data_IF_732902188390
#
_entry.id   IF_732902188390
#
_cell.length_a   1.000
_cell.length_b   1.000
_cell.length_c   1.000
_cell.angle_alpha   90.00
_cell.angle_beta   90.00
_cell.angle_gamma   90.00
#
_symmetry.space_group_name_H-M   'P 1'
#
loop_
_entity.id
_entity.type
_entity.pdbx_description
1 polymer ?
#
# COMPACT_ATOMS: atom_id res chain seq x y z
N UNK A 1 -35.95 7.13 -62.65
CA UNK A 1 -35.65 7.78 -60.87
C UNK A 1 -34.46 6.81 -60.48
N UNK A 2 -32.46 7.72 -60.28
CA UNK A 2 -32.02 6.54 -59.79
C UNK A 2 -31.84 7.64 -59.12
N UNK A 3 -32.07 6.83 -57.43
CA UNK A 3 -31.63 7.74 -56.60
C UNK A 3 -29.97 8.29 -56.88
N UNK A 4 -29.53 8.96 -57.06
CA UNK A 4 -28.15 9.31 -56.66
C UNK A 4 -28.22 9.26 -54.92
N UNK A 5 -27.69 8.08 -54.90
CA UNK A 5 -26.26 7.83 -53.56
C UNK A 5 -25.83 9.36 -52.95
N UNK A 6 -26.43 9.98 -52.55
CA UNK A 6 -25.35 11.25 -51.97
C UNK A 6 -25.13 10.17 -50.63
N UNK A 7 -23.85 9.69 -51.27
CA UNK A 7 -22.42 9.55 -50.10
C UNK A 7 -22.58 10.65 -49.47
N UNK A 8 -22.57 10.68 -48.37
CA UNK A 8 -22.15 11.95 -47.38
C UNK A 8 -20.50 12.18 -47.32
N UNK A 9 -20.03 12.53 -48.78
CA UNK A 9 -19.15 12.72 -49.51
C UNK A 9 -17.93 13.69 -48.64
N UNK A 10 -17.58 13.48 -47.61
CA UNK A 10 -16.55 13.95 -47.14
C UNK A 10 -14.95 13.78 -47.41
N UNK A 11 -14.83 12.20 -48.39
CA UNK A 11 -14.19 11.76 -48.66
C UNK A 11 -14.59 10.45 -49.78
N UNK A 12 -13.81 10.50 -50.93
CA UNK A 12 -13.70 9.31 -52.23
C UNK A 12 -12.69 8.64 -51.64
N UNK A 13 -12.62 7.74 -52.19
CA UNK A 13 -11.46 6.35 -52.18
C UNK A 13 -10.58 7.32 -53.23
N UNK A 14 -9.33 6.85 -53.07
CA UNK A 14 -7.94 7.43 -53.72
C UNK A 14 -8.15 6.58 -55.20
N UNK A 15 -8.81 5.15 -55.15
CA UNK A 15 -9.12 4.92 -56.34
C UNK A 15 -10.10 5.38 -57.87
N UNK A 16 -11.14 6.54 -56.65
CA UNK A 16 -11.85 7.18 -57.83
C UNK A 16 -11.79 8.41 -58.29
N UNK A 17 -10.32 9.31 -58.06
CA UNK A 17 -9.79 9.92 -58.77
C UNK A 17 -9.07 9.52 -60.51
N UNK A 18 -9.62 10.41 -61.65
CA UNK A 18 -9.53 10.32 -62.66
C UNK A 18 -7.52 10.15 -62.62
N UNK A 19 -6.90 9.14 -63.72
CA UNK A 19 -5.59 9.17 -63.78
C UNK A 19 -5.40 10.18 -64.52
N UNK A 20 -6.25 11.00 -65.73
CA UNK A 20 -5.98 11.95 -66.74
C UNK A 20 -6.98 12.81 -66.36
N UNK A 21 -6.27 14.70 -66.45
CA UNK A 21 -7.90 15.40 -66.61
C UNK A 21 -7.59 15.92 -67.94
N UNK A 22 -7.03 15.39 -69.05
CA UNK A 22 -6.87 15.80 -70.37
C UNK A 22 -7.92 16.19 -71.15
N UNK A 23 -9.32 15.56 -71.21
CA UNK A 23 -10.41 14.95 -71.17
C UNK A 23 -11.91 16.16 -70.61
N UNK A 24 -11.11 16.13 -69.65
CA UNK A 24 -12.43 17.41 -68.78
C UNK A 24 -12.35 18.83 -68.88
N UNK A 25 -13.28 19.72 -68.65
CA UNK A 25 -13.55 20.96 -68.43
C UNK A 25 -12.46 21.76 -67.77
N UNK A 26 -12.20 22.64 -67.79
CA UNK A 26 -11.40 23.85 -66.87
C UNK A 26 -12.26 23.59 -65.42
N UNK A 27 -13.46 24.21 -65.79
CA UNK A 27 -13.98 24.04 -64.39
C UNK A 27 -14.52 22.81 -63.55
N UNK A 28 -14.32 22.25 -64.30
CA UNK A 28 -14.23 20.46 -63.66
C UNK A 28 -13.15 19.54 -63.30
N UNK A 29 -11.85 20.10 -63.81
CA UNK A 29 -10.64 20.57 -63.38
C UNK A 29 -10.70 21.34 -62.30
N UNK A 30 -10.63 22.45 -62.01
CA UNK A 30 -9.96 22.78 -60.47
C UNK A 30 -11.12 22.68 -59.94
N UNK A 31 -12.47 22.13 -59.97
CA UNK A 31 -13.33 21.19 -58.80
C UNK A 31 -12.02 19.95 -58.21
N UNK A 32 -11.98 19.45 -59.12
CA UNK A 32 -11.03 17.95 -58.52
C UNK A 32 -10.21 18.26 -57.91
N UNK A 33 -9.02 19.38 -58.59
CA UNK A 33 -8.39 19.68 -57.52
C UNK A 33 -8.15 20.10 -56.58
N UNK A 34 -9.08 21.24 -56.29
CA UNK A 34 -9.84 21.91 -54.68
C UNK A 34 -9.87 20.21 -54.06
N UNK A 35 -11.24 19.37 -53.73
CA UNK A 35 -11.51 18.25 -53.85
C UNK A 35 -9.95 17.20 -53.47
N UNK A 36 -9.19 17.29 -54.29
CA UNK A 36 -7.55 16.39 -54.15
C UNK A 36 -6.91 17.42 -52.99
N UNK A 37 -6.81 18.58 -52.95
CA UNK A 37 -6.27 19.36 -52.15
C UNK A 37 -7.06 19.19 -50.84
N UNK A 38 -8.29 18.96 -50.39
CA UNK A 38 -9.04 18.81 -49.53
C UNK A 38 -8.71 17.39 -48.36
N UNK A 39 -8.62 16.43 -49.53
CA UNK A 39 -8.42 15.00 -48.86
C UNK A 39 -6.73 15.07 -48.88
N UNK A 40 -5.86 15.65 -49.33
CA UNK A 40 -4.85 15.83 -48.86
C UNK A 40 -4.15 16.86 -47.40
N UNK A 41 -4.71 17.46 -47.10
CA UNK A 41 -4.85 18.24 -46.05
C UNK A 41 -5.37 17.15 -45.04
N UNK A 42 -6.73 17.05 -45.03
CA UNK A 42 -7.59 16.14 -43.91
C UNK A 42 -6.84 14.95 -44.17
N UNK A 43 -6.51 14.29 -44.88
CA UNK A 43 -5.09 12.95 -44.52
C UNK A 43 -3.99 13.03 -43.81
N UNK A 44 -3.10 13.93 -43.84
CA UNK A 44 -2.38 14.78 -43.43
C UNK A 44 -2.63 15.19 -41.96
N UNK A 45 -3.93 15.59 -41.43
CA UNK A 45 -4.10 15.91 -40.30
C UNK A 45 -4.54 15.11 -39.77
N UNK A 46 -5.49 14.18 -40.03
CA UNK A 46 -5.99 13.14 -39.49
C UNK A 46 -4.57 11.93 -38.76
N UNK A 47 -3.78 11.69 -39.94
CA UNK A 47 -2.30 11.40 -39.52
C UNK A 47 -1.29 11.90 -38.55
N UNK A 48 -1.45 12.74 -38.19
CA UNK A 48 -0.95 13.74 -37.34
C UNK A 48 -1.41 13.53 -36.26
N UNK A 49 -2.90 13.36 -36.20
CA UNK A 49 -3.67 13.34 -34.78
C UNK A 49 -2.94 11.84 -34.00
N UNK A 50 -3.32 10.79 -35.23
CA UNK A 50 -3.03 9.42 -35.18
C UNK A 50 -1.90 9.09 -34.52
N UNK A 51 -1.05 9.90 -35.14
CA UNK A 51 0.83 9.68 -34.44
C UNK A 51 1.00 10.60 -33.09
N UNK A 52 0.18 11.62 -33.02
CA UNK A 52 -0.23 12.07 -31.66
C UNK A 52 -0.77 11.29 -30.55
N UNK A 53 -1.92 10.98 -30.87
CA UNK A 53 -2.66 10.08 -29.63
C UNK A 53 -1.85 8.48 -29.82
N UNK A 54 -1.13 7.91 -30.50
CA UNK A 54 -0.06 6.96 -30.15
C UNK A 54 0.47 6.97 -29.88
N UNK A 55 1.14 7.90 -29.55
CA UNK A 55 2.48 8.75 -28.61
C UNK A 55 2.10 9.36 -27.16
N UNK A 56 0.79 9.50 -27.22
CA UNK A 56 0.24 9.98 -25.76
C UNK A 56 -0.22 8.52 -24.96
N UNK A 57 -0.81 7.66 -25.70
CA UNK A 57 -1.06 5.88 -25.04
C UNK A 57 0.24 5.37 -24.93
N UNK A 58 1.64 5.63 -26.29
CA UNK A 58 2.66 4.73 -25.78
C UNK A 58 3.08 5.29 -24.16
N UNK A 59 2.72 6.99 -23.91
CA UNK A 59 3.37 7.53 -22.44
C UNK A 59 2.67 7.06 -21.58
N UNK A 60 1.40 7.27 -21.86
CA UNK A 60 0.52 6.22 -20.69
C UNK A 60 0.66 5.00 -20.23
N UNK A 61 0.93 4.45 -20.96
CA UNK A 61 1.42 2.92 -20.77
C UNK A 61 2.33 2.95 -20.29
N UNK A 62 3.58 3.14 -20.73
CA UNK A 62 4.92 3.66 -19.58
C UNK A 62 4.97 3.92 -18.20
N UNK A 63 4.14 5.13 -18.03
CA UNK A 63 3.67 5.61 -16.60
C UNK A 63 2.96 3.98 -16.14
N UNK A 64 1.70 3.80 -16.46
CA UNK A 64 1.20 2.62 -15.76
C UNK A 64 1.90 1.55 -15.44
N UNK A 65 2.98 1.07 -16.59
CA UNK A 65 3.83 -0.02 -16.25
C UNK A 65 4.47 0.24 -15.01
N UNK A 66 5.02 1.59 -15.01
CA UNK A 66 5.96 2.09 -13.76
C UNK A 66 5.03 1.76 -12.59
N UNK A 67 3.97 2.20 -12.52
CA UNK A 67 3.23 2.42 -11.41
C UNK A 67 3.16 0.90 -10.65
N UNK A 68 2.72 0.10 -11.63
CA UNK A 68 2.62 -1.65 -11.30
C UNK A 68 3.63 -1.96 -10.55
N UNK A 69 5.05 -1.70 -11.25
CA UNK A 69 5.78 -2.15 -10.60
C UNK A 69 6.33 -1.72 -9.26
N UNK A 70 5.99 -0.21 -8.82
CA UNK A 70 6.25 0.19 -7.72
C UNK A 70 5.69 -0.48 -6.70
N UNK A 71 3.76 -0.18 -7.04
CA UNK A 71 2.52 -1.20 -6.27
C UNK A 71 3.49 -2.42 -6.08
N UNK A 72 3.87 -3.30 -6.69
CA UNK A 72 4.58 -4.60 -6.94
C UNK A 72 5.90 -4.82 -5.57
N UNK A 73 6.73 -4.06 -5.89
CA UNK A 73 7.70 -3.49 -4.85
C UNK A 73 7.15 -3.03 -3.74
N UNK A 74 6.41 -2.57 -3.27
CA UNK A 74 5.62 -1.72 -2.41
C UNK A 74 4.78 -3.14 -1.36
N UNK A 75 3.98 -3.97 -1.96
CA UNK A 75 3.37 -5.08 -2.05
C UNK A 75 4.29 -6.07 -1.35
N UNK A 76 5.48 -5.86 -1.80
CA UNK A 76 6.76 -7.20 -1.78
C UNK A 76 7.24 -6.69 -0.09
N UNK A 77 7.48 -5.40 -0.22
CA UNK A 77 7.90 -4.73 1.13
C UNK A 77 7.10 -5.31 2.59
N UNK A 78 5.35 -4.72 2.08
CA UNK A 78 4.37 -5.22 3.25
C UNK A 78 4.13 -6.46 3.49
N UNK A 79 4.53 -7.23 2.96
CA UNK A 79 4.60 -8.91 2.72
C UNK A 79 5.74 -9.50 4.13
N UNK A 80 6.89 -9.09 3.61
CA UNK A 80 8.10 -9.14 4.29
C UNK A 80 7.52 -8.25 5.77
N UNK A 81 7.79 -7.64 6.05
CA UNK A 81 7.02 -6.78 7.30
C UNK A 81 5.57 -7.47 7.76
N UNK A 82 4.68 -7.72 7.38
CA UNK A 82 3.76 -8.62 7.77
C UNK A 82 4.49 -10.14 8.49
N UNK A 83 4.97 -10.81 7.60
CA UNK A 83 5.97 -12.03 8.12
C UNK A 83 6.66 -11.71 9.24
N UNK A 84 7.66 -10.90 9.79
CA UNK A 84 8.38 -9.89 10.56
C UNK A 84 7.82 -9.58 11.70
N UNK A 85 6.32 -8.42 11.83
CA UNK A 85 5.55 -8.93 12.68
C UNK A 85 4.95 -9.87 13.10
N UNK A 86 4.50 -10.93 12.63
CA UNK A 86 3.83 -12.59 13.23
C UNK A 86 5.04 -13.22 13.80
N UNK A 87 6.04 -12.86 13.62
CA UNK A 87 7.42 -14.02 13.55
C UNK A 87 7.82 -13.12 15.41
N UNK A 88 7.62 -11.83 15.73
CA UNK A 88 8.21 -11.20 16.54
C UNK A 88 7.10 -11.36 17.22
N UNK A 89 5.33 -11.69 17.15
CA UNK A 89 4.31 -11.45 17.96
C UNK A 89 4.18 -13.23 18.56
N UNK A 90 5.05 -14.21 17.68
CA UNK A 90 4.87 -15.33 17.65
C UNK A 90 6.30 -15.34 19.43
N UNK A 91 7.52 -14.63 19.09
CA UNK A 91 8.67 -15.13 19.84
C UNK A 91 7.84 -14.42 21.54
N UNK A 92 7.36 -13.11 21.12
CA UNK A 92 6.92 -12.59 22.37
C UNK A 92 5.75 -13.39 23.35
N UNK A 93 5.00 -14.40 22.40
CA UNK A 93 3.72 -15.19 23.33
C UNK A 93 4.31 -16.28 23.27
N UNK A 94 5.74 -16.66 22.51
CA UNK A 94 6.72 -17.62 23.77
C UNK A 94 7.32 -17.40 25.07
N UNK A 95 7.78 -16.58 24.95
CA UNK A 95 8.03 -15.59 26.13
C UNK A 95 7.82 -15.81 27.20
N UNK A 96 6.55 -14.96 27.28
CA UNK A 96 5.57 -14.70 27.94
C UNK A 96 4.83 -15.90 28.39
N UNK A 97 4.78 -17.35 27.58
CA UNK A 97 4.12 -18.54 28.02
C UNK A 97 5.55 -18.69 28.33
N UNK A 98 6.91 -18.94 28.66
CA UNK A 98 7.99 -19.27 29.53
C UNK A 98 7.45 -18.59 30.52
N UNK A 99 7.67 -17.52 30.57
CA UNK A 99 7.79 -16.58 31.92
C UNK A 99 6.69 -16.95 32.68
N UNK A 100 5.07 -17.28 32.61
CA UNK A 100 4.00 -17.76 33.00
C UNK A 100 4.52 -19.16 33.69
N UNK A 101 4.62 -20.28 33.28
CA UNK A 101 5.22 -21.23 33.26
C UNK A 101 5.97 -21.30 34.42
N UNK A 102 7.05 -20.68 34.03
CA UNK A 102 8.26 -20.27 35.15
C UNK A 102 7.66 -19.43 36.56
N UNK A 103 6.81 -18.85 36.56
CA UNK A 103 5.66 -18.05 37.73
C UNK A 103 5.36 -19.35 38.47
N UNK A 104 4.46 -19.73 37.63
CA UNK A 104 3.39 -21.39 38.12
C UNK A 104 4.39 -22.15 39.26
N UNK A 105 5.71 -22.20 38.68
CA UNK A 105 6.53 -23.26 38.75
C UNK A 105 7.14 -22.50 40.75
N UNK A 106 7.61 -21.19 40.72
CA UNK A 106 7.65 -20.28 41.50
C UNK A 106 6.39 -20.24 42.68
N UNK A 107 5.52 -20.15 42.24
CA UNK A 107 3.96 -20.50 43.25
C UNK A 107 4.18 -21.48 43.87
N UNK A 108 3.86 -22.85 43.05
CA UNK A 108 4.01 -23.87 43.51
C UNK A 108 4.95 -24.42 44.73
N UNK A 109 6.60 -23.74 44.41
CA UNK A 109 7.54 -24.18 45.46
C UNK A 109 6.82 -22.99 46.69
N UNK A 110 6.70 -21.89 46.37
CA UNK A 110 6.13 -21.22 47.44
C UNK A 110 4.37 -21.91 48.08
N UNK A 111 3.84 -22.17 47.80
CA UNK A 111 2.51 -23.56 48.05
C UNK A 111 2.94 -24.62 48.88
N UNK A 112 3.75 -24.98 48.37
CA UNK A 112 5.12 -26.37 48.84
C UNK A 112 5.11 -25.80 50.21
N UNK A 113 6.46 -24.98 50.42
CA UNK A 113 6.79 -24.49 51.06
C UNK A 113 5.96 -24.01 51.98
N UNK A 114 4.79 -23.35 52.31
CA UNK A 114 3.53 -22.60 53.24
C UNK A 114 3.89 -23.72 53.51
N UNK A 115 2.87 -25.01 52.80
CA UNK A 115 2.19 -26.22 53.20
C UNK A 115 2.80 -27.06 54.65
N UNK A 116 4.21 -26.82 54.11
CA UNK A 116 5.08 -27.51 54.90
C UNK A 116 5.38 -26.69 56.53
N UNK A 117 4.86 -25.37 56.57
CA UNK A 117 5.06 -24.88 57.77
C UNK A 117 3.80 -24.80 58.02
N UNK A 118 2.84 -24.63 57.46
CA UNK A 118 0.86 -24.66 58.11
C UNK A 118 0.82 -25.99 58.78
N UNK A 119 1.35 -27.41 58.37
CA UNK A 119 0.99 -28.56 59.02
C UNK A 119 2.00 -28.32 60.46
N UNK A 120 2.17 -27.51 60.97
CA UNK A 120 2.81 -27.16 62.62
C UNK A 120 1.88 -27.23 63.54
N UNK A 121 0.55 -26.50 62.93
CA UNK A 121 -0.44 -26.06 63.30
C UNK A 121 -1.52 -27.64 63.75
N UNK A 122 -0.95 -29.08 63.39
CA UNK A 122 -1.91 -29.80 63.26
C UNK A 122 -1.45 -30.41 65.02
N UNK A 123 -2.08 -30.60 65.69
CA UNK A 123 -1.49 -31.14 66.98
C UNK A 123 -1.32 -32.60 67.35
N UNK A 124 -1.54 -33.31 66.34
CA UNK A 124 -1.30 -34.78 65.71
C UNK A 124 0.70 -34.86 65.43
N UNK A 125 1.02 -34.30 64.69
CA UNK A 125 2.40 -33.72 64.39
C UNK A 125 3.57 -33.58 65.41
N UNK A 126 3.07 -32.75 66.21
CA UNK A 126 3.61 -31.46 67.11
C UNK A 126 4.83 -31.98 68.08
N UNK A 127 4.71 -33.28 68.32
CA UNK A 127 5.81 -33.59 69.18
C UNK A 127 7.54 -33.90 68.60
N UNK A 128 6.98 -33.95 67.59
CA UNK A 128 8.46 -33.58 66.08
C UNK A 128 8.35 -32.69 65.37
N UNK A 129 7.38 -31.61 65.44
CA UNK A 129 7.45 -30.38 64.53
C UNK A 129 8.32 -29.00 64.85
N UNK A 130 8.31 -29.72 66.70
CA UNK A 130 9.35 -28.24 66.85
C UNK A 130 10.63 -28.04 67.00
N UNK A 131 11.12 -29.13 67.11
CA UNK A 131 12.59 -29.32 66.12
C UNK A 131 12.61 -29.10 65.06
N UNK A 132 11.77 -29.03 63.93
CA UNK A 132 12.26 -28.67 62.89
C UNK A 132 12.13 -27.50 62.12
N UNK A 133 10.89 -26.68 62.99
CA UNK A 133 10.50 -25.15 62.76
C UNK A 133 11.39 -24.41 62.27
N UNK A 134 12.56 -24.18 62.94
CA UNK A 134 13.38 -23.07 61.83
C UNK A 134 14.28 -23.37 60.48
N UNK A 135 14.32 -24.69 60.33
CA UNK A 135 15.09 -25.72 58.87
C UNK A 135 13.46 -25.24 58.29
N UNK A 136 12.40 -25.35 58.35
CA UNK A 136 11.09 -25.37 57.49
C UNK A 136 10.99 -23.81 57.20
N UNK A 137 11.10 -23.25 57.76
CA UNK A 137 10.74 -21.30 58.15
C UNK A 137 12.00 -20.79 57.50
N UNK A 138 12.89 -21.38 57.48
CA UNK A 138 13.92 -20.81 56.30
C UNK A 138 13.81 -21.31 55.24
N UNK A 139 13.33 -22.79 54.83
CA UNK A 139 12.92 -22.76 53.30
C UNK A 139 12.04 -22.16 52.79
N UNK A 140 10.98 -21.67 53.53
CA UNK A 140 10.02 -20.84 52.92
C UNK A 140 10.69 -19.02 53.02
N UNK A 141 11.45 -18.87 53.61
CA UNK A 141 11.94 -17.49 53.47
C UNK A 141 12.82 -17.19 51.94
N UNK A 142 13.79 -18.76 51.87
CA UNK A 142 15.13 -18.78 51.20
C UNK A 142 14.02 -19.26 49.47
N UNK A 143 12.78 -19.73 49.64
CA UNK A 143 11.87 -19.62 48.51
C UNK A 143 10.97 -17.84 48.40
N UNK A 144 10.85 -17.42 48.81
CA UNK A 144 10.29 -15.96 48.67
C UNK A 144 11.59 -15.13 48.09
N UNK A 145 12.72 -15.01 48.92
CA UNK A 145 14.42 -14.73 48.28
C UNK A 145 14.69 -15.22 47.09
N UNK A 146 14.12 -16.84 46.91
CA UNK A 146 14.48 -16.98 45.09
C UNK A 146 13.50 -15.84 44.15
N UNK A 147 12.08 -15.96 44.37
CA UNK A 147 11.02 -15.21 43.81
C UNK A 147 11.73 -13.64 43.95
N UNK A 148 12.38 -13.16 44.37
CA UNK A 148 12.36 -12.16 44.76
C UNK A 148 13.70 -11.33 44.17
N UNK A 149 14.52 -12.46 44.07
CA UNK A 149 15.83 -12.89 43.19
C UNK A 149 15.74 -12.53 41.73
N UNK A 150 14.58 -13.86 41.40
CA UNK A 150 14.40 -14.00 39.81
C UNK A 150 13.48 -12.61 39.65
N UNK A 151 12.37 -11.90 40.52
CA UNK A 151 11.82 -10.81 39.95
C UNK A 151 12.73 -9.81 39.69
N UNK A 152 13.73 -9.55 40.59
CA UNK A 152 14.78 -8.28 40.31
C UNK A 152 15.75 -8.58 39.06
N UNK A 153 16.61 -9.65 38.92
CA UNK A 153 17.28 -10.05 37.90
C UNK A 153 16.28 -9.99 36.57
N UNK A 154 15.03 -10.25 36.02
CA UNK A 154 14.57 -9.79 34.93
C UNK A 154 13.99 -8.41 34.95
N UNK A 155 13.53 -7.53 35.88
CA UNK A 155 13.54 -6.25 35.63
C UNK A 155 14.41 -5.36 35.94
N UNK A 156 15.37 -5.75 36.47
CA UNK A 156 16.34 -4.78 36.87
C UNK A 156 17.77 -4.59 36.03
N UNK A 157 17.65 -5.09 35.17
CA UNK A 157 18.52 -4.70 33.29
C UNK A 157 17.61 -5.60 32.04
N UNK A 158 16.98 -6.15 32.15
CA UNK A 158 16.34 -6.04 30.06
C UNK A 158 15.03 -5.76 30.13
N UNK A 159 14.48 -4.93 31.33
CA UNK A 159 13.23 -4.35 31.27
C UNK A 159 13.56 -2.44 30.72
N UNK A 160 14.43 -2.25 30.24
CA UNK A 160 15.03 -1.56 29.84
C UNK A 160 15.25 -1.58 27.92
N UNK A 161 15.20 -2.83 27.76
CA UNK A 161 15.51 -2.96 26.27
C UNK A 161 13.87 -3.29 25.36
N UNK A 162 13.07 -3.68 26.36
CA UNK A 162 11.80 -3.57 25.96
C UNK A 162 10.67 -2.20 26.69
N UNK A 163 11.11 -0.76 26.22
CA UNK A 163 10.62 0.03 25.68
C UNK A 163 10.30 -0.27 24.48
N UNK A 164 9.22 -0.25 23.67
CA UNK A 164 8.75 0.16 22.63
C UNK A 164 9.14 1.24 22.51
N UNK A 165 10.50 2.20 22.37
CA UNK A 165 10.33 2.66 21.00
C UNK A 165 9.04 3.03 20.44
N UNK A 166 8.54 3.85 20.59
CA UNK A 166 7.25 4.63 20.01
C UNK A 166 8.43 6.28 19.00
N UNK A 167 9.06 5.67 18.30
CA UNK A 167 10.18 6.31 17.69
C UNK A 167 8.98 6.63 15.92
N UNK A 168 8.50 7.74 16.11
CA UNK A 168 8.05 8.01 15.30
C UNK A 168 6.72 7.42 14.15
N UNK A 169 5.80 7.85 14.25
CA UNK A 169 5.12 8.29 13.56
C UNK A 169 5.39 9.04 12.21
N UNK A 170 5.56 8.72 11.15
CA UNK A 170 5.58 9.94 10.17
C UNK A 170 4.73 10.64 10.16
N UNK A 171 4.57 11.62 11.44
CA UNK A 171 3.82 13.29 10.57
C UNK A 171 3.82 13.81 9.23
N UNK A 172 2.93 12.85 8.46
CA UNK A 172 2.79 13.65 7.42
C UNK A 172 2.42 15.19 7.69
N UNK A 173 3.42 16.23 7.68
CA UNK A 173 3.33 17.49 7.63
C UNK A 173 3.01 18.20 6.18
N UNK A 174 2.00 18.14 5.93
CA UNK A 174 1.48 18.46 4.72
C UNK A 174 0.06 18.96 4.65
N UNK A 175 -0.40 19.87 5.62
CA UNK A 175 -1.40 21.36 5.58
C UNK A 175 -0.87 22.19 4.53
N UNK A 176 -0.71 21.60 3.18
CA UNK A 176 -0.14 22.76 1.88
C UNK A 176 -1.68 22.92 1.61
N UNK A 177 -2.07 24.65 1.09
CA UNK A 177 -3.20 24.95 0.91
C UNK A 177 -4.07 24.19 -0.65
N UNK A 178 -4.82 24.30 -0.76
CA UNK A 178 -5.53 24.44 -1.82
C UNK A 178 -5.61 24.49 -3.11
N UNK A 179 -3.94 24.51 -3.12
CA UNK A 179 -3.47 24.87 -4.63
C UNK A 179 -2.72 23.72 -5.63
N UNK A 180 -2.62 22.27 -4.71
CA UNK A 180 -2.19 21.21 -5.66
C UNK A 180 -3.40 20.89 -6.83
N UNK A 181 -5.22 21.45 -6.53
CA UNK A 181 -5.37 20.97 -7.70
C UNK A 181 -5.34 21.49 -9.33
N UNK A 182 -4.60 23.03 -9.43
CA UNK A 182 -4.45 23.48 -9.78
C UNK A 182 -3.16 22.96 -10.80
N UNK A 183 -2.07 22.55 -10.40
CA UNK A 183 -0.83 21.77 -10.64
C UNK A 183 -1.46 20.21 -11.43
N UNK A 184 -2.47 19.76 -10.84
CA UNK A 184 -2.74 18.38 -11.65
C UNK A 184 -3.48 18.14 -12.90
N UNK A 185 -4.29 19.83 -13.40
CA UNK A 185 -5.02 20.20 -14.24
C UNK A 185 -5.15 20.70 -14.81
N UNK A 186 -3.85 21.56 -15.62
CA UNK A 186 -3.11 22.64 -16.23
C UNK A 186 -4.48 22.70 -17.68
N UNK A 187 -4.91 21.81 -18.15
CA UNK A 187 -6.17 22.05 -19.11
C UNK A 187 -7.14 22.61 -18.78
N UNK A 188 -7.74 22.23 -17.48
CA UNK A 188 -9.31 23.00 -17.28
C UNK A 188 -9.04 23.88 -17.57
N UNK A 189 -7.88 25.30 -17.27
CA UNK A 189 -7.62 26.66 -16.67
C UNK A 189 -7.37 27.52 -17.80
N UNK A 190 -6.51 26.89 -18.87
CA UNK A 190 -5.81 27.92 -19.64
C UNK A 190 -6.19 27.56 -21.30
N UNK A 191 -7.39 27.45 -21.84
CA UNK A 191 -7.77 27.55 -22.88
C UNK A 191 -9.09 28.32 -23.07
N UNK A 192 -9.13 29.67 -23.31
CA UNK A 192 -9.78 30.35 -23.49
C UNK A 192 -10.57 30.35 -25.36
N UNK A 193 -9.62 29.69 -25.80
CA UNK A 193 -10.32 28.97 -27.70
C UNK A 193 -11.06 27.67 -27.14
N UNK A 194 -10.66 27.27 -26.08
CA UNK A 194 -11.81 25.35 -26.25
C UNK A 194 -13.24 25.92 -25.65
N UNK A 195 -13.51 27.30 -25.23
CA UNK A 195 -15.03 27.64 -24.68
C UNK A 195 -15.93 27.83 -25.93
N UNK A 196 -15.14 27.94 -27.05
CA UNK A 196 -16.45 28.33 -28.19
C UNK A 196 -16.62 26.85 -29.19
N UNK A 197 -16.00 25.84 -28.90
CA UNK A 197 -15.96 24.51 -30.06
C UNK A 197 -17.30 23.96 -30.63
N UNK A 198 -17.97 23.32 -28.86
CA UNK A 198 -19.32 22.76 -28.95
C UNK A 198 -20.40 23.15 -29.67
N UNK A 199 -20.09 24.67 -29.93
CA UNK A 199 -21.35 25.55 -30.49
C UNK A 199 -20.88 25.33 -32.25
N UNK A 200 -19.85 25.04 -32.69
CA UNK A 200 -19.68 24.85 -34.18
C UNK A 200 -20.47 23.07 -34.89
N UNK A 201 -20.51 22.54 -34.26
CA UNK A 201 -21.09 20.99 -34.23
C UNK A 201 -22.58 21.38 -34.46
N UNK A 202 -23.23 21.87 -35.22
CA UNK A 202 -24.89 22.07 -35.40
C UNK A 202 -24.72 22.59 -37.19
#
# INVERSE_FOLDING_TARGET
MTESNQSSARFRSATEFPKTIASQSTAEADNLYKEMRDCLIFTNRSRSQLLRRNEEHKQSALKLKADVQRLQSMISQLKGEKEQVAADSRQIVTALEQEIASMAGYLDQLSTAFDSVADVDNPDKAYWGVLSVPGKFLKFLNAIKAIVLWWRDDNGEEAKALKPKHDSQPYLSGTVADDDEELDKPQMHSDQASQGRSLLDK
#
